data_IF_273261282778
#
_entry.id   IF_273261282778
#
_cell.length_a   1.000
_cell.length_b   1.000
_cell.length_c   1.000
_cell.angle_alpha   90.00
_cell.angle_beta   90.00
_cell.angle_gamma   90.00
#
_symmetry.space_group_name_H-M   'P 1'
#
loop_
_entity.id
_entity.type
_entity.pdbx_description
1 polymer ?
#
# COMPACT_ATOMS: atom_id res chain seq x y z
N UNK A 1 4.60 44.59 -17.14
CA UNK A 1 4.57 43.40 -16.92
C UNK A 1 4.68 42.54 -16.03
N UNK A 2 5.44 43.55 -15.16
CA UNK A 2 6.06 43.29 -13.41
C UNK A 2 4.14 43.17 -12.60
N UNK A 3 3.30 44.12 -13.04
CA UNK A 3 1.89 44.30 -11.96
C UNK A 3 1.36 43.16 -12.43
N UNK A 4 0.79 42.87 -13.15
CA UNK A 4 0.09 41.44 -13.70
C UNK A 4 0.73 40.17 -13.32
N UNK A 5 1.62 39.77 -13.22
CA UNK A 5 2.66 38.82 -12.67
C UNK A 5 2.12 38.92 -10.84
N UNK A 6 2.67 39.70 -10.47
CA UNK A 6 2.22 40.14 -8.90
C UNK A 6 0.41 39.99 -8.65
N UNK A 7 -0.27 40.47 -9.51
CA UNK A 7 -1.84 40.38 -9.01
C UNK A 7 -2.39 38.92 -9.23
N UNK A 8 -1.46 38.38 -10.24
CA UNK A 8 -2.17 36.69 -10.31
C UNK A 8 -1.48 35.80 -9.60
N UNK A 9 -0.57 35.83 -8.59
CA UNK A 9 0.22 35.75 -7.64
C UNK A 9 -0.55 35.32 -6.56
N UNK A 10 -1.33 36.73 -6.28
CA UNK A 10 -1.60 37.54 -5.00
C UNK A 10 -3.08 36.42 -5.22
N UNK A 11 -3.79 36.09 -6.21
CA UNK A 11 -4.84 36.17 -6.72
C UNK A 11 -4.74 34.22 -6.01
N UNK A 12 -4.05 33.85 -6.78
CA UNK A 12 -3.52 31.90 -6.30
C UNK A 12 -3.30 31.97 -4.99
N UNK A 13 -2.45 32.72 -3.83
CA UNK A 13 -2.50 32.68 -2.98
C UNK A 13 -3.69 33.19 -2.38
N UNK A 14 -4.52 33.60 -2.64
CA UNK A 14 -6.08 33.93 -2.23
C UNK A 14 -6.94 32.22 -2.18
N UNK A 15 -7.22 32.03 -3.37
CA UNK A 15 -7.41 30.36 -3.56
C UNK A 15 -6.73 29.61 -2.72
N UNK A 16 -5.58 29.25 -2.50
CA UNK A 16 -4.99 28.47 -1.50
C UNK A 16 -5.70 28.47 -0.54
N UNK A 17 -5.94 29.72 0.25
CA UNK A 17 -5.54 29.95 1.24
C UNK A 17 -7.44 29.36 1.66
N UNK A 18 -8.28 29.79 1.05
CA UNK A 18 -9.75 29.65 0.91
C UNK A 18 -10.11 28.20 0.99
N UNK A 19 -8.96 27.70 0.17
CA UNK A 19 -9.24 25.52 0.19
C UNK A 19 -8.42 25.24 1.70
N UNK A 20 -7.87 26.10 2.14
CA UNK A 20 -7.08 25.73 3.33
C UNK A 20 -8.39 25.98 4.18
N UNK A 21 -8.81 26.94 4.28
CA UNK A 21 -9.49 27.36 5.72
C UNK A 21 -10.87 26.26 5.22
N UNK A 22 -11.43 26.10 4.58
CA UNK A 22 -12.73 25.34 4.51
C UNK A 22 -12.44 23.81 4.77
N UNK A 23 -10.99 23.69 4.60
CA UNK A 23 -10.85 22.17 5.03
C UNK A 23 -10.46 21.84 6.48
N UNK A 24 -10.45 23.33 7.13
CA UNK A 24 -9.86 22.97 8.48
C UNK A 24 -11.68 23.17 9.28
N UNK A 25 -12.07 23.56 9.08
CA UNK A 25 -13.40 23.66 9.55
C UNK A 25 -13.73 22.68 9.46
N UNK A 26 -14.18 21.79 7.95
CA UNK A 26 -14.85 20.77 7.77
C UNK A 26 -14.27 19.89 8.99
N UNK A 27 -13.34 19.65 9.44
CA UNK A 27 -12.41 18.60 10.25
C UNK A 27 -12.72 18.95 11.74
N UNK A 28 -13.06 19.98 12.05
CA UNK A 28 -14.14 19.92 13.35
C UNK A 28 -15.26 19.82 13.46
N UNK A 29 -15.89 19.32 12.30
CA UNK A 29 -17.53 19.25 12.25
C UNK A 29 -17.72 17.80 12.51
N UNK A 30 -18.59 17.19 13.52
CA UNK A 30 -18.19 15.81 13.74
C UNK A 30 -19.54 15.09 12.57
N UNK A 31 -20.14 16.05 12.03
CA UNK A 31 -21.30 15.56 10.69
C UNK A 31 -20.03 15.07 9.92
N UNK A 32 -19.12 15.67 9.77
CA UNK A 32 -18.12 15.18 8.44
C UNK A 32 -17.20 13.83 8.90
N UNK A 33 -16.59 13.48 10.12
CA UNK A 33 -16.39 12.21 10.67
C UNK A 33 -17.28 11.39 10.77
N UNK A 34 -18.59 11.73 11.26
CA UNK A 34 -19.89 10.21 10.74
C UNK A 34 -20.30 9.95 9.09
N UNK A 35 -20.06 11.00 8.35
CA UNK A 35 -19.99 10.55 6.93
C UNK A 35 -19.05 9.85 7.06
N UNK A 36 -17.71 9.92 7.16
CA UNK A 36 -16.81 8.79 6.92
C UNK A 36 -16.77 7.81 7.14
N UNK A 37 -16.79 7.53 8.64
CA UNK A 37 -17.32 6.26 9.23
C UNK A 37 -18.72 5.43 8.59
N UNK A 38 -19.79 5.79 8.54
CA UNK A 38 -20.77 5.50 7.57
C UNK A 38 -20.21 4.84 6.65
N UNK A 39 -19.56 5.46 5.49
CA UNK A 39 -19.40 5.49 4.11
C UNK A 39 -18.04 4.53 4.06
N UNK A 40 -17.27 4.19 5.43
CA UNK A 40 -16.59 3.09 5.78
C UNK A 40 -17.33 1.67 5.54
N UNK A 41 -17.99 2.19 6.80
CA UNK A 41 -19.16 0.86 7.15
C UNK A 41 -19.96 -0.15 5.82
N UNK A 42 -20.40 0.97 5.24
CA UNK A 42 -21.21 0.94 3.67
C UNK A 42 -19.98 0.35 3.07
N UNK A 43 -19.05 0.46 2.49
CA UNK A 43 -17.93 -0.16 1.77
C UNK A 43 -17.31 -1.71 2.21
N UNK A 44 -17.40 -1.46 3.48
CA UNK A 44 -17.28 -2.79 4.01
C UNK A 44 -18.27 -4.12 3.96
N UNK A 45 -19.54 -3.70 4.41
CA UNK A 45 -20.96 -4.33 3.92
C UNK A 45 -21.04 -4.36 2.71
N UNK A 46 -20.90 -3.48 1.82
CA UNK A 46 -21.01 -4.04 0.36
C UNK A 46 -19.70 -4.88 0.30
N UNK A 47 -18.94 -4.63 0.45
CA UNK A 47 -17.37 -5.76 0.01
C UNK A 47 -17.86 -7.33 0.76
N UNK A 48 -18.93 -7.95 0.33
CA UNK A 48 -19.49 -9.06 0.82
C UNK A 48 -18.68 -10.49 1.19
N UNK A 49 -17.75 -10.88 2.35
CA UNK A 49 -16.42 -11.41 2.13
C UNK A 49 -17.45 -13.05 1.73
N UNK A 50 -18.57 -13.39 1.49
CA UNK A 50 -19.10 -14.44 1.30
C UNK A 50 -18.92 -14.40 -0.77
N UNK A 51 -18.77 -13.36 -1.45
CA UNK A 51 -18.81 -12.97 -2.42
C UNK A 51 -17.17 -13.03 -2.93
N UNK A 52 -16.32 -13.86 -2.46
CA UNK A 52 -15.17 -14.30 -2.85
C UNK A 52 -15.77 -15.68 -3.40
N UNK A 53 -16.02 -15.62 -4.91
CA UNK A 53 -16.19 -16.68 -5.86
C UNK A 53 -15.17 -17.46 -5.39
N UNK A 54 -14.66 -19.07 -5.39
CA UNK A 54 -14.06 -20.33 -5.05
C UNK A 54 -13.46 -20.13 -6.36
N UNK A 55 -13.45 -19.41 -7.58
CA UNK A 55 -13.39 -19.43 -8.46
C UNK A 55 -11.49 -19.24 -8.83
N UNK A 56 -10.96 -19.97 -9.44
CA UNK A 56 -9.46 -19.75 -8.99
C UNK A 56 -9.13 -18.61 -9.59
N UNK A 57 -8.20 -17.80 -8.58
CA UNK A 57 -7.61 -16.93 -9.55
C UNK A 57 -7.22 -17.11 -10.96
N UNK A 58 -7.08 -16.52 -12.33
CA UNK A 58 -6.44 -16.25 -13.43
C UNK A 58 -4.90 -15.80 -13.67
N UNK A 59 -4.71 -14.84 -12.84
CA UNK A 59 -3.69 -13.78 -13.04
C UNK A 59 -3.20 -13.43 -11.50
N UNK A 60 -1.90 -13.55 -10.90
CA UNK A 60 -1.50 -13.60 -9.94
C UNK A 60 -0.49 -12.48 -9.87
N UNK A 61 -0.48 -11.58 -9.35
CA UNK A 61 -0.10 -10.31 -9.24
C UNK A 61 0.83 -9.73 -7.95
N UNK A 62 2.09 -10.07 -7.36
CA UNK A 62 2.88 -10.33 -6.17
C UNK A 62 4.00 -8.60 -5.94
N UNK A 63 3.08 -7.40 -5.80
CA UNK A 63 3.88 -6.04 -5.32
C UNK A 63 4.86 -6.21 -4.02
N UNK A 64 5.85 -6.24 -4.26
CA UNK A 64 7.32 -6.25 -2.70
C UNK A 64 7.59 -4.43 -2.95
N UNK A 65 7.40 -3.77 -1.59
CA UNK A 65 7.79 -2.86 -1.15
C UNK A 65 9.00 -3.32 -0.49
N UNK A 66 10.28 -3.58 -1.17
CA UNK A 66 11.77 -3.76 0.09
C UNK A 66 11.82 -2.70 1.33
N UNK A 67 11.88 -2.87 1.94
CA UNK A 67 12.03 -2.21 3.76
C UNK A 67 10.81 -1.15 3.78
N UNK A 68 9.58 -2.00 3.46
CA UNK A 68 8.30 -1.06 3.68
C UNK A 68 7.46 -1.40 4.45
N UNK A 69 7.83 -1.00 5.80
CA UNK A 69 7.41 -1.44 7.32
C UNK A 69 5.97 -0.29 7.29
N UNK A 70 5.42 -0.44 8.26
CA UNK A 70 4.03 0.48 8.81
C UNK A 70 4.65 2.01 8.39
N UNK A 71 5.54 2.24 9.37
CA UNK A 71 6.10 3.58 9.44
C UNK A 71 6.60 4.02 8.14
N UNK A 72 7.29 3.28 7.04
CA UNK A 72 7.29 4.14 5.78
C UNK A 72 6.06 4.22 5.23
N UNK A 73 4.98 3.20 5.16
CA UNK A 73 3.57 2.94 4.56
C UNK A 73 3.17 4.50 4.70
N UNK A 74 2.71 4.86 6.45
CA UNK A 74 2.52 6.07 7.03
C UNK A 74 3.40 7.30 6.67
N UNK A 75 4.64 7.36 6.51
CA UNK A 75 5.29 8.47 5.76
C UNK A 75 5.30 8.89 4.21
N UNK A 76 4.62 7.93 3.64
CA UNK A 76 4.51 8.08 2.49
C UNK A 76 3.06 8.54 1.98
N UNK A 77 1.95 8.23 3.13
CA UNK A 77 0.39 8.64 2.95
C UNK A 77 1.01 9.94 3.14
N UNK A 78 1.68 10.79 4.28
CA UNK A 78 1.23 11.52 4.85
C UNK A 78 1.76 12.90 3.88
N UNK A 79 3.14 12.33 2.99
CA UNK A 79 3.89 13.26 2.18
C UNK A 79 3.05 13.33 1.25
N UNK A 80 2.17 12.54 0.54
CA UNK A 80 1.39 12.05 -0.88
C UNK A 80 0.45 13.20 -0.44
N UNK A 81 -0.30 13.42 0.60
CA UNK A 81 -1.45 13.99 1.02
C UNK A 81 -1.02 15.65 1.16
N UNK A 82 0.30 15.90 1.45
CA UNK A 82 0.77 17.21 1.88
C UNK A 82 0.72 17.71 0.36
N UNK A 83 1.93 17.20 -0.32
CA UNK A 83 2.07 17.28 -1.86
C UNK A 83 0.92 17.69 -2.62
N UNK A 84 -0.23 16.85 -2.32
CA UNK A 84 -1.81 17.33 -3.05
C UNK A 84 -2.61 17.95 -2.28
N UNK A 85 -1.76 19.14 -1.50
CA UNK A 85 -2.72 20.16 -0.95
C UNK A 85 -3.87 20.14 -0.20
N UNK A 86 -3.68 18.95 0.67
CA UNK A 86 -5.13 18.10 0.86
C UNK A 86 -4.40 17.30 2.65
N UNK A 87 -3.98 18.12 3.09
CA UNK A 87 -2.96 17.85 4.52
C UNK A 87 -4.15 17.41 5.50
N UNK A 88 -3.95 16.44 6.25
CA UNK A 88 -4.42 15.78 7.32
C UNK A 88 -6.04 15.52 7.23
N UNK A 89 -6.70 15.27 5.53
CA UNK A 89 -6.84 14.91 4.89
C UNK A 89 -7.07 12.91 5.18
N UNK A 90 -5.92 12.74 5.20
CA UNK A 90 -5.18 11.03 5.62
C UNK A 90 -5.59 10.18 4.52
N UNK A 91 -5.45 10.98 3.25
CA UNK A 91 -6.39 9.86 1.96
C UNK A 91 -5.56 8.85 1.84
N UNK A 92 -6.00 7.15 1.63
CA UNK A 92 -5.13 6.24 1.86
C UNK A 92 -3.99 6.26 0.57
N UNK A 93 -3.16 5.59 0.73
CA UNK A 93 -2.56 5.03 -0.23
C UNK A 93 -3.50 3.77 -1.21
N UNK A 94 -2.94 3.84 -2.42
CA UNK A 94 -3.71 2.58 -3.73
C UNK A 94 -3.94 1.29 -2.80
N UNK A 95 -3.04 0.88 -2.39
CA UNK A 95 -3.09 -0.58 -2.10
C UNK A 95 -3.74 -0.76 -0.23
N UNK A 96 -3.32 0.74 0.07
CA UNK A 96 -4.67 0.65 1.33
C UNK A 96 -6.19 0.18 1.29
N UNK A 97 -6.88 0.99 -0.11
CA UNK A 97 -7.80 0.32 -0.78
C UNK A 97 -8.24 -1.12 -0.86
N UNK A 98 -7.26 -1.82 -0.76
CA UNK A 98 -7.62 -3.39 -1.20
C UNK A 98 -8.23 -3.87 0.28
N UNK A 99 -8.99 -5.03 -0.29
CA UNK A 99 -10.22 -5.64 0.36
C UNK A 99 -9.35 -6.43 1.46
N UNK A 100 -8.37 -6.88 1.69
CA UNK A 100 -8.29 -7.52 2.89
C UNK A 100 -6.29 -6.94 3.48
N UNK A 101 -6.46 -6.78 4.38
CA UNK A 101 -5.27 -6.29 5.39
C UNK A 101 -4.48 -7.77 5.96
N UNK A 102 -3.50 -7.64 6.23
CA UNK A 102 -3.03 -8.27 6.99
C UNK A 102 -1.29 -8.75 7.64
N UNK A 103 -1.19 -8.70 9.21
CA UNK A 103 0.13 -8.65 9.54
C UNK A 103 1.18 -9.90 8.88
N UNK A 104 3.09 -10.23 8.94
CA UNK A 104 3.12 -11.38 8.40
C UNK A 104 4.65 -10.93 9.80
N UNK A 105 5.06 -12.32 10.01
CA UNK A 105 6.22 -12.77 10.86
C UNK A 105 7.23 -12.47 9.50
N UNK A 106 8.43 -11.40 9.52
CA UNK A 106 9.13 -11.47 8.89
C UNK A 106 10.73 -11.89 9.15
N UNK A 107 10.92 -12.73 10.42
CA UNK A 107 12.12 -13.06 10.54
C UNK A 107 12.37 -14.14 9.75
N UNK A 108 13.85 -14.35 9.77
CA UNK A 108 14.21 -15.69 9.09
C UNK A 108 14.25 -16.58 9.84
N UNK A 109 14.99 -17.89 9.63
CA UNK A 109 14.96 -19.36 11.05
C UNK A 109 16.24 -18.71 11.53
N UNK A 110 17.38 -18.04 11.11
CA UNK A 110 18.62 -17.48 12.21
C UNK A 110 18.45 -16.52 12.93
N UNK A 111 17.75 -15.49 12.37
CA UNK A 111 17.45 -14.38 12.87
C UNK A 111 16.39 -13.59 12.89
N UNK A 112 15.71 -13.10 13.87
CA UNK A 112 14.67 -11.95 14.15
C UNK A 112 14.47 -10.79 13.07
N UNK A 113 15.64 -10.39 12.95
CA UNK A 113 15.80 -9.39 11.41
C UNK A 113 16.42 -10.10 10.49
N UNK A 114 15.20 -10.17 9.69
CA UNK A 114 15.38 -10.78 7.87
C UNK A 114 16.27 -9.85 7.30
N UNK A 115 17.06 -10.97 6.19
CA UNK A 115 17.66 -9.52 4.94
C UNK A 115 16.51 -9.95 3.88
N UNK A 116 17.11 -9.26 2.81
CA UNK A 116 16.18 -9.09 1.77
C UNK A 116 16.03 -10.49 0.68
N UNK A 117 16.71 -11.43 0.87
CA UNK A 117 17.43 -12.61 0.12
C UNK A 117 16.60 -13.82 0.76
N UNK A 118 16.54 -14.11 2.47
CA UNK A 118 15.56 -14.93 2.84
C UNK A 118 13.66 -14.26 2.97
N UNK A 119 14.15 -13.10 3.06
CA UNK A 119 12.70 -12.92 2.94
C UNK A 119 12.02 -13.03 1.70
N UNK A 120 12.50 -12.97 0.27
CA UNK A 120 12.45 -13.17 -1.17
C UNK A 120 12.11 -14.55 -1.08
N UNK A 121 13.09 -15.28 -0.78
CA UNK A 121 12.77 -16.95 -0.48
C UNK A 121 11.63 -17.03 0.14
N UNK A 122 11.23 -16.57 0.81
CA UNK A 122 9.88 -16.85 1.87
C UNK A 122 8.84 -16.51 1.46
N UNK A 123 8.76 -15.47 0.73
CA UNK A 123 7.31 -14.96 -0.08
C UNK A 123 7.25 -15.87 -1.61
N UNK A 124 8.20 -16.02 -2.05
CA UNK A 124 8.05 -16.78 -3.60
C UNK A 124 8.17 -18.12 -3.32
N UNK A 125 8.74 -19.09 -2.31
CA UNK A 125 8.47 -20.42 -2.02
C UNK A 125 7.71 -21.07 -1.14
N UNK A 126 7.16 -20.02 -0.14
CA UNK A 126 6.39 -20.50 1.09
C UNK A 126 7.20 -20.92 2.07
N UNK A 127 8.35 -20.64 1.94
CA UNK A 127 9.67 -21.68 3.40
C UNK A 127 10.71 -20.75 3.45
N UNK A 128 10.51 -20.58 4.78
CA UNK A 128 11.98 -19.57 5.72
C UNK A 128 13.21 -20.74 5.27
N UNK A 129 14.10 -19.88 5.15
CA UNK A 129 15.48 -19.98 5.55
C UNK A 129 16.75 -19.17 6.34
N UNK A 130 17.67 -19.59 6.33
CA UNK A 130 18.59 -19.19 7.34
C UNK A 130 18.48 -17.77 6.32
N UNK A 131 19.51 -16.86 7.34
CA UNK A 131 19.87 -15.86 6.59
C UNK A 131 21.21 -15.86 5.78
N UNK A 132 21.85 -16.39 6.05
CA UNK A 132 23.40 -17.17 5.06
C UNK A 132 22.86 -18.07 4.17
N UNK A 133 22.10 -18.65 3.94
CA UNK A 133 21.28 -19.85 2.94
C UNK A 133 20.52 -18.72 2.10
N UNK A 134 20.01 -17.93 2.28
CA UNK A 134 19.11 -17.39 1.34
C UNK A 134 19.39 -17.20 0.08
N UNK A 135 20.76 -17.06 0.02
CA UNK A 135 20.93 -16.73 -1.71
C UNK A 135 21.39 -18.60 -2.25
N UNK A 136 21.96 -19.09 -1.89
CA UNK A 136 22.08 -20.68 -1.93
C UNK A 136 21.04 -21.40 -2.33
N UNK A 137 20.03 -21.20 -1.17
CA UNK A 137 18.76 -21.72 -1.68
C UNK A 137 17.53 -20.54 -2.74
N UNK A 138 18.29 -19.60 -3.11
CA UNK A 138 17.27 -19.14 -3.66
C UNK A 138 17.52 -19.90 -5.05
N UNK A 139 18.84 -19.88 -5.55
CA UNK A 139 19.37 -20.78 -6.53
C UNK A 139 19.25 -21.84 -7.34
N UNK A 140 19.26 -22.65 -5.71
CA UNK A 140 18.27 -24.45 -5.67
C UNK A 140 17.28 -24.28 -6.22
N UNK A 141 16.05 -23.25 -5.58
CA UNK A 141 14.41 -23.34 -5.89
C UNK A 141 14.06 -23.02 -7.11
N UNK A 142 14.76 -24.10 -7.98
CA UNK A 142 13.93 -24.00 -9.63
C UNK A 142 12.65 -24.31 -9.72
N UNK A 143 12.55 -25.25 -8.73
CA UNK A 143 11.00 -26.55 -8.62
C UNK A 143 10.21 -25.96 -7.98
N UNK A 144 10.36 -25.41 -6.96
CA UNK A 144 9.48 -25.59 -5.67
C UNK A 144 8.92 -24.17 -5.61
N UNK A 145 9.23 -22.89 -6.38
CA UNK A 145 8.93 -21.19 -6.48
C UNK A 145 7.47 -21.27 -6.89
N UNK A 146 6.70 -20.14 -6.57
CA UNK A 146 5.24 -19.99 -7.14
C UNK A 146 5.37 -20.07 -8.55
N UNK A 147 6.73 -19.09 -8.71
CA UNK A 147 7.07 -18.75 -10.27
C UNK A 147 7.10 -20.23 -11.24
N UNK A 148 7.82 -21.22 -10.66
CA UNK A 148 7.92 -22.72 -11.25
C UNK A 148 6.80 -23.42 -11.20
N UNK A 149 5.63 -22.96 -9.99
CA UNK A 149 4.66 -23.88 -10.01
C UNK A 149 3.58 -23.38 -11.08
N UNK A 150 3.72 -21.84 -11.50
CA UNK A 150 2.75 -21.53 -12.11
C UNK A 150 3.31 -21.88 -13.80
N UNK A 151 4.75 -21.75 -14.02
CA UNK A 151 5.37 -21.98 -15.20
C UNK A 151 4.81 -23.64 -15.38
N UNK A 152 4.91 -24.66 -14.67
CA UNK A 152 4.30 -26.02 -14.95
C UNK A 152 2.79 -25.83 -15.34
N UNK A 153 2.21 -25.44 -14.68
CA UNK A 153 0.59 -24.74 -15.16
C UNK A 153 0.03 -24.44 -15.82
N UNK A 154 1.45 -24.09 -17.05
CA UNK A 154 1.10 -22.96 -18.51
C UNK A 154 0.98 -21.52 -18.04
N UNK A 155 1.03 -21.00 -17.01
CA UNK A 155 0.90 -19.44 -16.53
C UNK A 155 2.33 -19.44 -17.15
N UNK A 156 1.71 -17.70 -17.73
CA UNK A 156 3.17 -17.25 -17.94
C UNK A 156 3.82 -16.16 -17.23
N UNK A 157 4.68 -16.63 -16.59
CA UNK A 157 5.75 -15.82 -15.47
C UNK A 157 6.22 -14.28 -16.33
N UNK A 158 6.59 -13.46 -16.01
CA UNK A 158 7.15 -12.15 -16.38
C UNK A 158 7.87 -11.37 -14.87
#
# INVERSE_FOLDING_TARGET
MAATILSLLCLQRIFSATQQFTVDSALKDVNFWNRIARDNINRKFNADPRQLETKKPKNIILFIGDGMGVPIVTSARINKNQVSGKPYLNEPLFFENFRSAGLVKTSSLSHHVTDSAAGAVALVTGRKVSRSDGVSEAFHLHITSTSAILENKKHKTK
#
